data_IF_864121177648
#
_entry.id   IF_864121177648
#
_cell.length_a   1.000
_cell.length_b   1.000
_cell.length_c   1.000
_cell.angle_alpha   90.00
_cell.angle_beta   90.00
_cell.angle_gamma   90.00
#
_symmetry.space_group_name_H-M   'P 1'
#
loop_
_entity.id
_entity.type
_entity.pdbx_description
1 polymer ?
#
# COMPACT_ATOMS: atom_id res chain seq x y z
N UNK A 1 46.51 8.14 -3.63
CA UNK A 1 46.47 7.20 -2.99
C UNK A 1 45.72 6.52 -2.42
N UNK A 2 45.52 7.25 -0.95
CA UNK A 2 44.45 6.70 -0.06
C UNK A 2 43.15 6.98 -0.23
N UNK A 3 42.63 8.16 -1.12
CA UNK A 3 41.53 8.61 -1.06
C UNK A 3 40.95 7.68 -2.17
N UNK A 4 41.67 6.87 -2.80
CA UNK A 4 40.72 5.65 -3.97
C UNK A 4 39.98 4.64 -3.26
N UNK A 5 40.84 4.68 -2.08
CA UNK A 5 40.52 3.31 -1.24
C UNK A 5 38.87 3.76 -0.38
N UNK A 6 39.31 4.92 0.10
CA UNK A 6 38.24 5.25 1.08
C UNK A 6 37.04 5.85 -0.14
N UNK A 7 36.99 5.83 -1.21
CA UNK A 7 35.90 6.11 -2.65
C UNK A 7 35.18 4.97 -2.84
N UNK A 8 35.99 3.59 -3.14
CA UNK A 8 35.67 2.60 -3.42
C UNK A 8 34.83 2.14 -2.52
N UNK A 9 35.20 2.08 -0.89
CA UNK A 9 34.74 1.35 0.47
C UNK A 9 33.69 2.07 0.51
N UNK A 10 33.41 3.78 0.03
CA UNK A 10 32.04 4.19 0.29
C UNK A 10 30.88 3.89 -0.63
N UNK A 11 31.24 3.45 -1.72
CA UNK A 11 30.26 3.71 -2.87
C UNK A 11 29.56 2.14 -2.67
N UNK A 12 30.66 1.34 -2.54
CA UNK A 12 30.57 -0.30 -2.34
C UNK A 12 29.25 -0.30 -1.29
N UNK A 13 29.41 0.31 -0.10
CA UNK A 13 28.97 0.34 1.12
C UNK A 13 27.51 1.02 0.63
N UNK A 14 27.17 2.61 -0.20
CA UNK A 14 26.11 2.79 -0.57
C UNK A 14 25.38 1.94 -1.30
N UNK A 15 26.10 0.82 -2.57
CA UNK A 15 25.80 -0.05 -2.99
C UNK A 15 24.87 -0.92 -2.83
N UNK A 16 25.33 -1.31 -1.22
CA UNK A 16 25.38 -2.73 -1.01
C UNK A 16 23.87 -2.55 0.07
N UNK A 17 24.22 -0.97 0.79
CA UNK A 17 22.88 -0.70 1.81
C UNK A 17 21.52 -0.95 0.58
N UNK A 18 21.63 0.05 -0.82
CA UNK A 18 20.76 0.31 -1.65
C UNK A 18 20.30 -1.32 -1.82
N UNK A 19 21.35 -2.27 -2.05
CA UNK A 19 20.71 -3.00 -2.33
C UNK A 19 19.85 -4.33 -1.80
N UNK A 20 20.24 -4.18 -0.37
CA UNK A 20 19.67 -4.78 0.84
C UNK A 20 18.06 -4.06 1.20
N UNK A 21 18.11 -2.97 1.05
CA UNK A 21 17.08 -2.22 0.59
C UNK A 21 16.10 -2.58 -0.47
N UNK A 22 16.34 -2.91 -1.27
CA UNK A 22 15.65 -3.10 -2.16
C UNK A 22 15.25 -4.34 -2.25
N UNK A 23 16.05 -5.43 -2.26
CA UNK A 23 15.79 -7.07 -1.84
C UNK A 23 14.57 -6.96 -0.46
N UNK A 24 14.89 -6.07 0.55
CA UNK A 24 13.80 -5.83 1.53
C UNK A 24 12.42 -5.72 1.02
N UNK A 25 12.46 -4.45 0.58
CA UNK A 25 10.93 -4.02 -0.14
C UNK A 25 10.21 -4.23 -1.31
N UNK A 26 10.94 -5.21 -2.22
CA UNK A 26 10.68 -6.22 -3.17
C UNK A 26 9.57 -7.36 -2.14
N UNK A 27 10.14 -7.98 -1.54
CA UNK A 27 10.20 -8.98 -0.71
C UNK A 27 8.50 -8.26 0.29
N UNK A 28 9.05 -7.54 0.81
CA UNK A 28 7.78 -6.86 1.45
C UNK A 28 6.00 -6.63 0.80
N UNK A 29 6.01 -7.31 -0.68
CA UNK A 29 4.91 -6.63 -1.45
C UNK A 29 4.58 -5.55 -1.67
N UNK A 30 5.46 -4.25 -1.23
CA UNK A 30 5.18 -3.04 -1.55
C UNK A 30 5.01 -2.57 -2.69
N UNK A 31 5.22 -3.34 -3.83
CA UNK A 31 4.59 -3.31 -5.10
C UNK A 31 3.21 -4.17 -5.72
N UNK A 32 2.37 -4.91 -4.45
CA UNK A 32 1.25 -5.74 -4.71
C UNK A 32 0.01 -5.00 -4.68
N UNK A 33 0.25 -3.42 -4.34
CA UNK A 33 -0.92 -2.55 -4.60
C UNK A 33 -0.69 -2.04 -6.07
N UNK A 34 -0.85 -3.05 -7.20
CA UNK A 34 -0.80 -2.17 -8.51
C UNK A 34 -1.96 -2.11 -8.99
N UNK A 35 -3.13 -1.96 -8.06
CA UNK A 35 -4.73 -1.43 -8.67
C UNK A 35 -5.00 -0.26 -8.49
N UNK A 36 -4.57 0.86 -9.60
CA UNK A 36 -5.50 2.39 -8.91
C UNK A 36 -7.00 1.98 -8.66
N UNK A 37 -7.11 3.10 -7.47
CA UNK A 37 -8.76 3.00 -6.95
C UNK A 37 -9.80 3.19 -7.86
N UNK A 38 -9.29 4.49 -9.18
CA UNK A 38 -10.45 4.53 -10.36
C UNK A 38 -10.30 2.83 -10.45
N UNK A 39 -9.50 1.79 -10.84
CA UNK A 39 -10.13 0.76 -11.57
C UNK A 39 -10.52 -0.58 -10.96
N UNK A 40 -10.44 0.18 -9.33
CA UNK A 40 -11.57 -0.41 -8.39
C UNK A 40 -12.70 -0.43 -8.17
N UNK A 41 -13.16 0.89 -8.87
CA UNK A 41 -14.22 1.50 -8.64
C UNK A 41 -15.56 0.96 -10.12
N UNK A 42 -14.69 1.05 -10.89
CA UNK A 42 -15.28 0.36 -11.93
C UNK A 42 -15.62 -1.26 -12.11
N UNK A 43 -14.38 -2.00 -11.64
CA UNK A 43 -14.82 -3.20 -11.11
C UNK A 43 -15.31 -3.52 -9.88
N UNK A 44 -16.00 -2.57 -9.14
CA UNK A 44 -17.10 -2.93 -7.97
C UNK A 44 -18.25 -2.83 -8.57
N UNK A 45 -18.64 -4.01 -9.46
CA UNK A 45 -20.05 -4.07 -9.58
C UNK A 45 -20.87 -4.20 -8.84
N UNK A 46 -20.44 -3.99 -7.55
CA UNK A 46 -21.31 -4.09 -6.23
C UNK A 46 -22.18 -3.44 -6.28
N UNK A 47 -23.26 -2.97 -7.05
CA UNK A 47 -24.53 -2.08 -7.22
C UNK A 47 -24.89 -2.18 -5.67
N UNK A 48 -24.72 -1.10 -4.85
CA UNK A 48 -25.21 -0.87 -3.57
C UNK A 48 -26.52 -1.69 -2.98
N UNK A 49 -26.83 -2.30 -2.43
CA UNK A 49 -28.32 -2.90 -2.55
C UNK A 49 -29.34 -1.62 -2.55
N UNK A 50 -30.13 -1.48 -3.43
CA UNK A 50 -31.06 -0.12 -2.72
C UNK A 50 -31.83 -0.41 -1.39
N UNK A 51 -31.04 0.57 -0.48
CA UNK A 51 -32.07 0.51 0.45
C UNK A 51 -33.14 0.47 0.51
N UNK A 52 -33.56 -1.02 0.51
CA UNK A 52 -35.40 -0.22 0.82
C UNK A 52 -35.79 0.35 1.65
N UNK A 53 -36.21 1.23 1.49
CA UNK A 53 -37.10 2.56 2.15
C UNK A 53 -38.16 2.39 2.74
N UNK A 54 -38.00 1.12 3.24
CA UNK A 54 -38.88 0.24 4.22
C UNK A 54 -38.34 -0.19 5.20
N UNK A 55 -36.77 0.07 5.62
CA UNK A 55 -36.76 0.05 6.50
C UNK A 55 -36.65 1.61 7.51
N UNK A 56 -38.21 1.63 7.86
CA UNK A 56 -38.20 2.93 8.77
C UNK A 56 -36.78 3.15 9.90
N UNK A 57 -36.56 4.38 9.73
CA UNK A 57 -36.40 4.92 10.45
C UNK A 57 -36.08 4.82 12.21
N UNK A 58 -34.86 3.31 12.78
CA UNK A 58 -34.88 3.30 14.25
C UNK A 58 -34.37 4.07 14.82
N UNK A 59 -34.55 5.00 15.27
CA UNK A 59 -33.74 5.91 16.04
C UNK A 59 -33.27 4.84 17.45
N UNK A 60 -31.50 4.76 17.22
CA UNK A 60 -30.81 4.38 18.23
C UNK A 60 -31.61 4.54 19.73
N UNK A 61 -31.73 3.82 20.75
CA UNK A 61 -32.56 3.84 21.45
C UNK A 61 -33.70 4.06 22.33
N UNK A 62 -34.98 3.55 21.99
CA UNK A 62 -35.60 3.24 23.30
C UNK A 62 -35.77 2.17 24.23
N UNK A 63 -35.02 2.01 25.12
CA UNK A 63 -35.03 0.38 25.55
C UNK A 63 -35.57 1.33 27.34
N UNK A 64 -36.12 1.78 27.07
CA UNK A 64 -37.32 1.86 28.42
C UNK A 64 -38.32 3.10 28.19
#
# INVERSE_FOLDING_TARGET
MSVIFLLITASTFVAGVFLVAFIWAVRHGQFDDDLSPAVRILNDTTIPRPVSKNEGFVPPNETK
#
